data_IF_130915167830
#
_entry.id   IF_130915167830
#
_cell.length_a   1.000
_cell.length_b   1.000
_cell.length_c   1.000
_cell.angle_alpha   90.00
_cell.angle_beta   90.00
_cell.angle_gamma   90.00
#
_symmetry.space_group_name_H-M   'P 1'
#
loop_
_entity.id
_entity.type
_entity.pdbx_description
1 polymer ?
#
# COMPACT_ATOMS: atom_id res chain seq x y z
N UNK A 1 -2.80 12.20 8.09
CA UNK A 1 -3.05 13.74 8.55
C UNK A 1 -1.92 14.23 9.29
N UNK A 2 -0.69 15.54 8.92
CA UNK A 2 0.06 15.83 9.52
C UNK A 2 0.02 15.37 11.21
N UNK A 3 0.79 15.03 12.23
CA UNK A 3 0.20 14.21 13.51
C UNK A 3 1.59 15.18 14.33
N UNK A 4 0.38 16.23 15.43
CA UNK A 4 1.09 16.64 16.49
C UNK A 4 2.90 16.36 16.56
N UNK A 5 2.73 15.01 16.78
CA UNK A 5 4.34 14.90 17.28
C UNK A 5 5.19 14.94 15.87
N UNK A 6 4.51 14.33 14.49
CA UNK A 6 5.16 14.22 13.05
C UNK A 6 6.24 15.84 12.97
N UNK A 7 5.15 16.81 14.01
CA UNK A 7 5.64 18.40 13.50
C UNK A 7 6.81 18.47 14.64
N UNK A 8 6.03 17.97 15.41
CA UNK A 8 7.22 18.55 16.92
C UNK A 8 8.35 17.80 16.50
N UNK A 9 8.55 16.57 15.99
CA UNK A 9 10.06 15.91 15.74
C UNK A 9 10.46 16.58 14.86
N UNK A 10 10.13 16.90 13.61
CA UNK A 10 10.25 17.82 12.62
C UNK A 10 10.93 18.91 12.99
N UNK A 11 10.67 19.94 13.53
CA UNK A 11 11.26 20.94 14.42
C UNK A 11 11.95 20.70 15.48
N UNK A 12 12.10 19.42 15.97
CA UNK A 12 13.74 19.15 17.04
C UNK A 12 14.68 18.39 15.74
N UNK A 13 14.74 17.51 14.93
CA UNK A 13 15.19 16.99 13.93
C UNK A 13 15.88 18.51 13.22
N UNK A 14 15.15 19.39 12.86
CA UNK A 14 15.73 20.62 12.39
C UNK A 14 16.64 21.55 12.63
N UNK A 15 16.20 21.32 14.62
CA UNK A 15 17.06 22.23 15.61
C UNK A 15 18.50 21.33 15.44
N UNK A 16 18.14 19.95 15.55
CA UNK A 16 19.47 19.34 15.74
C UNK A 16 19.80 19.31 14.96
N UNK A 17 20.05 19.03 13.51
CA UNK A 17 20.81 18.95 12.15
C UNK A 17 21.51 20.33 12.25
N UNK A 18 20.68 21.34 12.48
CA UNK A 18 21.33 22.53 12.78
C UNK A 18 22.73 23.00 13.17
N UNK A 19 22.29 22.46 14.63
CA UNK A 19 23.00 21.89 16.00
C UNK A 19 24.69 21.25 15.20
N UNK A 20 24.17 20.32 14.45
CA UNK A 20 25.11 19.22 14.40
C UNK A 20 26.41 20.16 13.41
N UNK A 21 25.54 20.70 12.38
CA UNK A 21 26.13 21.47 11.28
C UNK A 21 27.18 22.20 11.75
N UNK A 22 26.56 23.19 12.66
CA UNK A 22 27.14 24.70 13.34
C UNK A 22 28.69 24.02 14.04
N UNK A 23 28.52 23.10 14.77
CA UNK A 23 29.44 21.90 15.24
C UNK A 23 30.80 21.60 14.60
N UNK A 24 30.01 20.87 13.44
CA UNK A 24 31.14 20.16 12.43
C UNK A 24 32.07 21.78 11.80
N UNK A 25 31.21 22.90 11.05
CA UNK A 25 31.89 23.97 10.77
C UNK A 25 32.63 24.56 11.46
N UNK A 26 32.81 24.10 12.49
CA UNK A 26 33.24 25.23 13.59
C UNK A 26 32.61 26.95 13.87
N UNK A 27 31.37 27.17 13.11
CA UNK A 27 30.80 28.07 12.62
C UNK A 27 30.81 29.49 14.06
N UNK A 28 31.39 30.59 13.98
CA UNK A 28 31.24 31.50 14.90
C UNK A 28 30.34 32.58 14.29
N UNK A 29 29.05 32.69 15.31
CA UNK A 29 27.90 33.88 14.68
C UNK A 29 28.17 35.20 15.21
N UNK A 30 28.43 36.25 14.45
CA UNK A 30 28.73 37.47 15.14
C UNK A 30 27.39 38.59 15.20
N UNK A 31 26.42 38.21 14.79
CA UNK A 31 25.01 38.24 15.45
C UNK A 31 23.98 37.18 16.07
N UNK A 32 23.35 37.71 16.68
CA UNK A 32 22.14 36.20 17.12
C UNK A 32 20.95 36.09 15.93
N UNK A 33 20.57 37.29 15.51
CA UNK A 33 19.80 37.25 14.65
C UNK A 33 20.38 35.83 13.14
N UNK A 34 21.47 36.21 12.81
CA UNK A 34 22.00 35.60 11.83
C UNK A 34 21.96 33.67 12.04
N UNK A 35 22.19 33.37 13.50
CA UNK A 35 21.90 32.26 14.22
C UNK A 35 20.25 31.86 14.12
N UNK A 36 19.97 32.49 14.69
CA UNK A 36 18.06 32.41 14.57
C UNK A 36 17.74 32.08 13.04
N UNK A 37 17.84 32.59 12.05
CA UNK A 37 17.89 32.92 11.18
C UNK A 37 18.05 31.33 10.35
N UNK A 38 19.26 30.80 10.89
CA UNK A 38 19.79 29.48 10.11
C UNK A 38 18.77 28.54 10.73
N UNK A 39 18.70 28.77 12.14
CA UNK A 39 17.61 27.39 12.37
C UNK A 39 16.43 27.62 12.33
N UNK A 40 16.01 28.71 12.16
CA UNK A 40 14.63 28.86 11.61
C UNK A 40 14.30 28.35 10.16
N UNK A 41 15.15 28.56 9.56
CA UNK A 41 15.39 27.93 7.51
C UNK A 41 15.78 26.27 7.99
N UNK A 42 16.56 25.76 8.72
CA UNK A 42 16.47 24.31 8.67
C UNK A 42 15.06 23.93 9.44
N UNK A 43 14.59 24.22 10.08
CA UNK A 43 13.65 23.46 11.15
C UNK A 43 12.25 23.72 10.15
N UNK A 44 12.08 24.84 9.33
CA UNK A 44 11.37 24.98 7.96
C UNK A 44 11.14 24.03 7.02
N UNK A 45 12.97 23.75 6.79
CA UNK A 45 12.93 22.72 5.68
C UNK A 45 12.48 20.99 5.99
N UNK A 46 13.00 21.00 7.02
CA UNK A 46 12.30 19.78 7.79
C UNK A 46 10.93 19.53 8.25
N UNK A 47 10.15 20.54 9.16
CA UNK A 47 9.00 20.34 8.53
C UNK A 47 7.75 20.41 7.20
N UNK A 48 8.46 21.09 5.85
CA UNK A 48 8.30 21.03 4.63
C UNK A 48 8.32 19.78 4.22
N UNK A 49 9.62 19.64 4.37
CA UNK A 49 10.15 17.64 3.82
C UNK A 49 8.82 16.56 4.61
N UNK A 50 8.75 16.95 6.01
CA UNK A 50 7.65 15.91 6.68
C UNK A 50 6.10 16.20 5.73
N UNK A 51 6.18 17.44 5.59
CA UNK A 51 4.39 17.44 4.91
C UNK A 51 4.34 17.02 3.64
N UNK A 52 5.48 17.04 2.86
CA UNK A 52 5.70 16.49 1.32
C UNK A 52 5.42 14.60 1.97
N UNK A 53 6.17 14.52 2.41
CA UNK A 53 6.72 12.83 2.61
C UNK A 53 4.61 12.15 3.22
N UNK A 54 4.63 13.04 4.34
CA UNK A 54 3.10 13.05 4.60
C UNK A 54 2.09 12.80 3.50
N UNK A 55 1.75 13.60 2.67
CA UNK A 55 0.93 13.63 1.91
C UNK A 55 1.32 12.64 1.03
N UNK A 56 2.25 11.80 0.50
CA UNK A 56 2.78 10.97 -0.27
C UNK A 56 1.99 9.40 0.37
N UNK A 57 2.95 9.39 1.52
CA UNK A 57 2.41 8.53 2.40
C UNK A 57 0.50 8.12 2.27
N UNK A 58 -0.02 9.49 3.05
CA UNK A 58 -1.57 9.04 2.67
C UNK A 58 -2.32 8.93 1.27
N UNK A 59 -1.44 9.71 0.37
CA UNK A 59 -1.96 8.83 -1.09
C UNK A 59 -1.78 7.69 -1.36
N UNK A 60 -0.74 6.69 -0.97
CA UNK A 60 -0.49 5.72 -0.97
C UNK A 60 -1.17 4.41 -0.05
N UNK A 61 -1.46 4.74 1.31
CA UNK A 61 -2.45 4.43 2.07
C UNK A 61 -3.55 4.42 1.35
N UNK A 62 -4.20 5.58 0.52
CA UNK A 62 -5.64 5.53 0.27
C UNK A 62 -5.90 4.56 -0.94
N UNK A 63 -5.09 4.27 -2.26
CA UNK A 63 -4.86 3.40 -3.01
C UNK A 63 -4.77 2.38 -2.47
N UNK A 64 -3.96 1.62 -1.32
CA UNK A 64 -4.09 0.18 -0.86
C UNK A 64 -5.18 -0.25 -0.31
N UNK A 65 -5.83 0.91 0.28
CA UNK A 65 -7.01 0.93 1.12
C UNK A 65 -8.42 0.21 -0.24
N UNK A 66 -8.39 1.21 -1.14
CA UNK A 66 -9.42 1.07 -2.13
C UNK A 66 -8.95 -0.57 -2.63
N UNK A 67 -7.74 -1.23 -3.01
CA UNK A 67 -7.42 -2.47 -4.16
C UNK A 67 -7.85 -3.24 -2.80
N UNK A 68 -7.42 -3.02 -1.26
CA UNK A 68 -7.71 -3.88 -0.31
C UNK A 68 -9.57 -4.19 -0.16
N UNK A 69 -9.69 -3.22 -0.60
CA UNK A 69 -11.39 -3.15 -0.42
C UNK A 69 -12.14 -4.22 -1.82
N UNK A 70 -11.29 -3.81 -2.99
CA UNK A 70 -11.92 -4.56 -4.16
C UNK A 70 -11.56 -6.18 -4.32
N UNK A 71 -10.46 -6.74 -3.36
CA UNK A 71 -9.82 -7.65 -3.28
C UNK A 71 -11.19 -8.85 -2.51
N UNK A 72 -11.43 -7.65 -0.93
CA UNK A 72 -12.55 -8.33 -0.07
C UNK A 72 -13.94 -8.52 -0.78
N UNK A 73 -14.13 -7.62 -1.25
CA UNK A 73 -15.65 -7.65 -2.64
C UNK A 73 -15.53 -8.81 -3.61
N UNK A 74 -14.04 -8.95 -3.92
CA UNK A 74 -14.20 -10.09 -5.50
C UNK A 74 -13.97 -11.66 -4.37
N UNK A 75 -13.35 -11.58 -2.96
CA UNK A 75 -13.12 -12.65 -1.95
C UNK A 75 -14.95 -13.20 -1.68
N UNK A 76 -15.78 -11.86 -1.68
CA UNK A 76 -17.26 -12.27 -1.20
C UNK A 76 -17.97 -12.85 -2.46
N UNK A 77 -17.79 -12.65 -3.76
CA UNK A 77 -17.92 -12.93 -4.28
C UNK A 77 -18.16 -14.11 -5.17
N UNK A 78 -16.38 -14.54 -4.99
CA UNK A 78 -16.28 -16.02 -5.13
C UNK A 78 -16.65 -16.83 -4.23
N UNK A 79 -17.09 -16.29 -2.79
CA UNK A 79 -17.67 -17.20 -1.79
C UNK A 79 -18.81 -17.50 -2.04
N UNK A 80 -19.77 -16.46 -2.49
CA UNK A 80 -21.11 -16.78 -3.41
C UNK A 80 -20.66 -17.46 -4.03
N UNK A 81 -20.21 -17.26 -5.59
CA UNK A 81 -20.03 -18.13 -6.48
C UNK A 81 -19.92 -20.02 -6.26
N UNK A 82 -18.92 -20.47 -4.53
CA UNK A 82 -18.62 -21.42 -4.08
C UNK A 82 -19.98 -22.43 -3.83
N UNK A 83 -21.07 -21.18 -3.53
CA UNK A 83 -22.34 -21.82 -3.28
C UNK A 83 -23.44 -22.46 -4.41
N UNK A 84 -22.62 -21.67 -5.74
CA UNK A 84 -23.22 -22.26 -6.89
C UNK A 84 -22.65 -22.96 -7.51
N UNK A 85 -21.49 -23.51 -6.70
CA UNK A 85 -20.58 -25.06 -7.20
C UNK A 85 -21.06 -26.00 -6.95
N UNK A 86 -21.39 -26.20 -5.55
CA UNK A 86 -22.27 -27.24 -4.90
C UNK A 86 -23.68 -28.17 -5.51
N UNK A 87 -24.56 -26.54 -6.15
CA UNK A 87 -25.46 -26.88 -6.96
C UNK A 87 -25.61 -27.19 -8.40
N UNK A 88 -24.13 -26.83 -8.68
CA UNK A 88 -23.63 -27.78 -10.39
C UNK A 88 -22.83 -29.11 -10.37
N UNK A 89 -23.69 -29.57 -9.59
CA UNK A 89 -23.45 -31.26 -10.09
C UNK A 89 -23.84 -31.93 -12.10
N UNK A 90 -23.88 -30.97 -12.57
CA UNK A 90 -23.64 -30.90 -14.07
C UNK A 90 -22.58 -30.63 -15.03
N UNK A 91 -21.54 -30.47 -14.26
CA UNK A 91 -20.04 -29.85 -15.15
C UNK A 91 -19.89 -31.16 -15.63
N UNK A 92 -20.35 -31.86 -16.76
CA UNK A 92 -20.05 -32.91 -17.84
C UNK A 92 -18.24 -32.84 -17.57
N UNK A 93 -17.92 -33.95 -16.55
CA UNK A 93 -16.87 -34.01 -16.33
C UNK A 93 -16.20 -34.82 -17.56
N UNK A 94 -14.51 -35.26 -17.96
CA UNK A 94 -14.22 -35.20 -19.04
C UNK A 94 -14.57 -37.29 -18.92
N UNK A 95 -14.40 -37.71 -17.75
CA UNK A 95 -15.01 -39.39 -17.55
C UNK A 95 -16.53 -39.47 -18.43
N UNK A 96 -17.50 -38.33 -18.15
CA UNK A 96 -18.95 -38.99 -19.16
C UNK A 96 -18.73 -38.43 -20.40
N UNK A 97 -17.68 -37.92 -21.15
CA UNK A 97 -17.64 -38.10 -22.60
C UNK A 97 -16.82 -39.01 -22.74
N UNK A 98 -15.86 -39.70 -22.28
CA UNK A 98 -15.34 -40.95 -22.33
C UNK A 98 -16.18 -41.87 -22.41
N UNK A 99 -17.22 -42.39 -21.36
CA UNK A 99 -17.66 -43.25 -21.73
C UNK A 99 -19.02 -43.33 -22.68
N UNK A 100 -19.67 -42.21 -22.80
CA UNK A 100 -20.59 -42.21 -23.78
C UNK A 100 -20.11 -42.73 -25.51
N UNK A 101 -18.99 -42.08 -25.86
CA UNK A 101 -18.19 -43.01 -26.92
C UNK A 101 -17.79 -44.14 -26.98
N UNK A 102 -17.76 -44.50 -26.20
CA UNK A 102 -17.23 -45.95 -26.05
C UNK A 102 -18.46 -47.14 -25.70
N UNK A 103 -19.79 -46.32 -25.12
CA UNK A 103 -20.98 -46.96 -25.43
C UNK A 103 -21.34 -47.03 -26.36
N UNK A 104 -21.70 -45.79 -27.29
CA UNK A 104 -21.84 -46.12 -28.64
C UNK A 104 -21.40 -46.91 -29.87
N UNK A 105 -19.92 -47.10 -29.34
CA UNK A 105 -19.01 -47.89 -30.21
C UNK A 105 -19.65 -49.75 -29.91
N UNK A 106 -19.34 -50.02 -28.58
CA UNK A 106 -20.38 -51.10 -28.21
C UNK A 106 -21.67 -51.53 -28.46
N UNK A 107 -22.44 -50.29 -28.53
CA UNK A 107 -24.11 -50.63 -29.21
C UNK A 107 -23.93 -51.43 -30.85
N UNK A 108 -23.11 -50.39 -31.68
CA UNK A 108 -22.51 -50.35 -33.22
C UNK A 108 -21.99 -51.84 -33.39
N UNK A 109 -21.46 -51.95 -32.77
CA UNK A 109 -20.27 -53.03 -32.83
C UNK A 109 -21.05 -54.84 -32.46
N UNK A 110 -22.58 -55.09 -32.44
CA UNK A 110 -22.91 -56.30 -32.59
C UNK A 110 -22.91 -56.61 -33.77
N UNK A 111 -22.38 -56.94 -34.68
CA UNK A 111 -22.22 -58.21 -35.94
C UNK A 111 -21.31 -59.32 -35.64
#
# INVERSE_FOLDING_TARGET
>A
MPTVSGLALSVIFGAAARGFQVRLIGKKYSSLLDRLVGYGLSMGAFVGGYLVCEHFTQRNSQVLKRRLAQLREQRAQSDTFHQFDQEKEYRMTAQRKGKFFWDLIDSFGKF
#
